data_IF_277090706673
#
_entry.id   IF_277090706673
#
_cell.length_a   1.000
_cell.length_b   1.000
_cell.length_c   1.000
_cell.angle_alpha   90.00
_cell.angle_beta   90.00
_cell.angle_gamma   90.00
#
_symmetry.space_group_name_H-M   'P 1'
#
loop_
_entity.id
_entity.type
_entity.pdbx_description
1 polymer ?
#
# COMPACT_ATOMS: atom_id res chain seq x y z
N UNK A 1 8.73 1.81 -4.94
CA UNK A 1 9.53 2.76 -3.44
C UNK A 1 10.31 1.81 -3.61
N UNK A 2 11.82 1.91 -3.38
CA UNK A 2 13.03 1.22 -2.98
C UNK A 2 13.27 1.54 -1.67
N UNK A 3 13.17 2.40 -0.88
CA UNK A 3 13.56 2.40 0.43
C UNK A 3 12.73 1.70 1.69
N UNK A 4 12.32 0.41 1.40
CA UNK A 4 11.60 -0.39 2.37
C UNK A 4 12.33 -0.93 3.35
N UNK A 5 12.42 -0.68 4.70
CA UNK A 5 13.84 -1.47 5.40
C UNK A 5 12.76 -2.19 6.90
N UNK A 6 12.94 -3.58 7.14
CA UNK A 6 12.32 -3.67 8.70
C UNK A 6 13.56 -3.44 9.65
N UNK A 7 12.80 -2.43 10.58
CA UNK A 7 13.47 -2.10 11.85
C UNK A 7 13.56 -2.55 12.71
N UNK A 8 12.26 -3.43 13.25
CA UNK A 8 12.14 -4.18 14.88
C UNK A 8 11.31 -5.36 14.43
N UNK A 9 11.90 -6.63 14.94
CA UNK A 9 11.27 -8.07 14.71
C UNK A 9 10.71 -8.50 16.16
N UNK A 10 10.75 -8.02 17.29
CA UNK A 10 10.40 -8.00 18.34
C UNK A 10 10.37 -6.52 19.74
N UNK A 11 9.75 -6.57 20.44
CA UNK A 11 8.63 -7.01 20.54
C UNK A 11 7.25 -6.75 19.59
N UNK A 12 7.20 -5.89 18.56
CA UNK A 12 6.43 -5.61 18.20
C UNK A 12 7.51 -5.11 16.30
N UNK A 13 6.75 -6.04 15.54
CA UNK A 13 7.10 -5.58 13.82
C UNK A 13 7.05 -4.60 13.96
N UNK A 14 8.30 -3.80 12.78
CA UNK A 14 8.29 -2.57 12.63
C UNK A 14 8.63 -2.29 11.15
N UNK A 15 8.46 -1.85 10.26
CA UNK A 15 8.93 -1.76 8.96
C UNK A 15 8.84 -0.28 9.01
N UNK A 16 9.64 0.51 7.59
CA UNK A 16 10.04 1.78 7.49
C UNK A 16 10.21 1.66 5.68
N UNK A 17 9.41 3.19 5.12
CA UNK A 17 10.10 3.05 4.16
C UNK A 17 9.43 5.00 3.98
N UNK A 18 9.82 5.64 2.81
CA UNK A 18 9.73 6.70 2.18
C UNK A 18 8.59 6.76 2.01
N UNK A 19 7.85 8.20 2.00
CA UNK A 19 6.69 8.50 0.59
C UNK A 19 7.63 9.78 0.24
N UNK A 20 7.38 9.90 -0.90
CA UNK A 20 7.61 11.78 -1.91
C UNK A 20 6.40 12.97 -1.03
N UNK A 21 6.52 13.70 -0.48
CA UNK A 21 6.09 14.92 -0.09
C UNK A 21 5.96 16.26 -1.39
N UNK A 22 4.89 16.61 -1.65
CA UNK A 22 3.54 16.26 -1.86
C UNK A 22 3.44 15.30 -2.44
N UNK A 23 2.35 13.83 -2.36
CA UNK A 23 1.86 12.90 -2.95
C UNK A 23 0.38 12.19 -2.34
N UNK A 24 -0.38 11.97 -3.39
CA UNK A 24 -1.30 11.04 -2.90
C UNK A 24 -1.24 10.02 -2.47
N UNK A 25 0.00 9.14 -2.47
CA UNK A 25 -0.18 8.00 -1.76
C UNK A 25 0.08 8.52 0.27
N UNK A 26 0.45 9.43 0.41
CA UNK A 26 1.19 10.47 1.57
C UNK A 26 -0.27 11.01 1.73
N UNK A 27 -1.03 11.54 1.50
CA UNK A 27 -2.35 11.70 1.52
C UNK A 27 -3.67 10.83 1.98
N UNK A 28 -3.39 9.49 1.11
CA UNK A 28 -4.37 8.01 1.53
C UNK A 28 -3.66 7.72 2.73
N UNK A 29 -2.45 7.16 2.95
CA UNK A 29 -1.80 6.90 3.96
C UNK A 29 -2.22 7.09 5.25
N UNK A 30 -1.86 8.55 5.36
CA UNK A 30 -2.12 9.60 6.20
C UNK A 30 -3.76 9.57 6.88
N UNK A 31 -4.31 9.52 5.91
CA UNK A 31 -5.99 9.61 6.03
C UNK A 31 -6.41 8.22 6.45
N UNK A 32 -6.09 7.48 5.59
CA UNK A 32 -6.58 5.78 6.00
C UNK A 32 -6.08 5.08 7.34
N UNK A 33 -4.72 5.13 7.57
CA UNK A 33 -3.90 4.78 8.61
C UNK A 33 -3.51 3.45 8.45
N UNK A 34 -4.30 3.16 7.30
CA UNK A 34 -4.07 1.35 7.36
C UNK A 34 -3.75 1.44 5.85
N UNK A 35 -2.75 0.21 5.47
CA UNK A 35 -2.12 0.46 4.20
C UNK A 35 -1.57 -1.27 4.12
N UNK A 36 -1.04 -1.94 2.69
CA UNK A 36 -0.93 -2.78 2.43
C UNK A 36 0.87 -2.69 1.55
N UNK A 37 1.51 -3.56 2.35
CA UNK A 37 2.73 -3.49 1.08
C UNK A 37 2.76 -4.80 0.33
N UNK A 38 2.62 -4.47 -0.75
CA UNK A 38 3.11 -5.70 -1.87
C UNK A 38 4.69 -6.10 -1.89
N UNK A 39 5.09 -7.19 -1.87
CA UNK A 39 6.67 -7.56 -2.16
C UNK A 39 6.60 -8.05 -3.68
N UNK A 40 7.04 -8.00 -4.14
CA UNK A 40 7.01 -7.88 -5.49
C UNK A 40 7.97 -9.10 -6.01
N UNK A 41 7.71 -10.66 -7.01
CA UNK A 41 8.77 -11.24 -6.78
C UNK A 41 9.71 -11.04 -8.20
N UNK A 42 11.08 -11.27 -8.07
CA UNK A 42 12.04 -11.02 -8.74
C UNK A 42 11.84 -11.94 -10.68
N UNK A 43 10.74 -11.41 -11.23
CA UNK A 43 10.57 -12.18 -12.04
C UNK A 43 9.33 -11.13 -13.33
N UNK A 44 9.66 -11.46 -14.61
CA UNK A 44 8.75 -10.59 -15.49
C UNK A 44 7.34 -9.95 -14.96
N UNK A 45 6.42 -10.74 -14.40
CA UNK A 45 5.34 -10.44 -13.72
C UNK A 45 5.19 -9.31 -12.63
N UNK A 46 6.21 -9.85 -11.89
CA UNK A 46 6.54 -8.24 -11.01
C UNK A 46 6.74 -7.41 -10.98
N UNK A 47 7.87 -7.26 -11.61
CA UNK A 47 8.75 -5.98 -12.47
C UNK A 47 7.44 -5.39 -13.25
N UNK A 48 6.32 -6.17 -14.22
CA UNK A 48 5.30 -5.40 -14.67
C UNK A 48 4.33 -4.90 -13.84
N UNK A 49 4.30 -5.52 -12.62
CA UNK A 49 3.37 -4.63 -11.35
C UNK A 49 4.01 -3.64 -10.96
N UNK A 50 5.31 -3.09 -10.91
CA UNK A 50 6.36 -2.41 -10.59
C UNK A 50 6.17 -1.08 -11.66
N UNK A 51 6.52 -1.34 -12.22
CA UNK A 51 6.50 -0.87 -13.98
C UNK A 51 4.61 -0.06 -13.80
N UNK A 52 3.94 -0.27 -13.58
CA UNK A 52 2.48 0.26 -13.57
C UNK A 52 2.37 0.85 -12.57
N UNK A 53 2.71 0.78 -11.37
CA UNK A 53 2.97 1.69 -10.16
C UNK A 53 3.97 2.50 -10.31
N UNK A 54 4.91 2.48 -11.22
CA UNK A 54 6.29 3.74 -10.94
C UNK A 54 5.50 4.48 -11.89
N UNK A 55 3.95 4.66 -12.91
CA UNK A 55 4.07 5.63 -13.43
C UNK A 55 3.29 6.66 -12.92
N UNK A 56 2.89 6.00 -11.55
CA UNK A 56 1.98 7.04 -11.10
C UNK A 56 0.44 7.56 -11.93
N UNK A 57 -0.49 7.58 -10.54
CA UNK A 57 -1.43 7.51 -10.66
C UNK A 57 -2.88 8.61 -11.88
N UNK A 58 -2.13 9.28 -12.52
CA UNK A 58 -2.31 10.89 -12.96
C UNK A 58 -2.94 10.87 -14.50
N UNK A 59 -3.51 9.47 -14.75
CA UNK A 59 -4.34 9.79 -15.67
C UNK A 59 -5.58 9.48 -15.25
N UNK A 60 -6.57 10.71 -15.26
CA UNK A 60 -7.63 10.99 -15.06
C UNK A 60 -8.93 10.50 -14.40
N UNK A 61 -9.51 12.06 -13.45
CA UNK A 61 -10.58 12.21 -12.76
C UNK A 61 -12.05 11.42 -12.86
N UNK A 62 -11.99 11.00 -14.37
CA UNK A 62 -13.20 10.93 -15.26
C UNK A 62 -13.71 9.97 -15.79
N UNK A 63 -13.32 8.87 -15.59
CA UNK A 63 -13.64 7.94 -16.37
C UNK A 63 -13.88 6.71 -14.79
N UNK A 64 -14.91 6.09 -15.02
CA UNK A 64 -15.95 4.87 -13.61
C UNK A 64 -14.89 3.77 -14.11
N UNK A 65 -13.20 3.77 -14.66
CA UNK A 65 -12.73 2.59 -14.62
C UNK A 65 -11.45 2.77 -13.83
N UNK A 66 -11.83 2.59 -11.98
CA UNK A 66 -10.97 2.47 -11.09
C UNK A 66 -9.56 1.75 -11.84
N UNK A 67 -8.58 2.64 -11.41
CA UNK A 67 -7.09 2.04 -11.55
C UNK A 67 -6.95 0.58 -11.44
N UNK A 68 -7.13 -0.28 -10.49
CA UNK A 68 -7.59 -1.56 -10.41
C UNK A 68 -8.21 -2.42 -11.25
N UNK A 69 -9.24 -1.68 -12.17
CA UNK A 69 -9.60 -2.10 -12.40
C UNK A 69 -9.45 -2.56 -14.09
N UNK A 70 -8.25 -1.21 -14.46
CA UNK A 70 -7.53 -1.15 -15.39
C UNK A 70 -6.29 -2.07 -15.41
N UNK A 71 -5.50 -2.71 -14.22
CA UNK A 71 -4.64 -3.24 -14.12
C UNK A 71 -5.28 -4.57 -14.24
N UNK A 72 -6.31 -4.76 -13.38
CA UNK A 72 -6.86 -6.62 -13.77
C UNK A 72 -7.22 -6.87 -15.41
N UNK A 73 -7.71 -5.51 -15.98
CA UNK A 73 -8.15 -5.61 -17.26
C UNK A 73 -6.99 -5.75 -18.10
N UNK A 74 -5.41 -5.09 -17.55
CA UNK A 74 -4.42 -5.10 -18.71
C UNK A 74 -3.71 -7.50 -18.01
N UNK A 75 -4.30 -7.31 -17.72
CA UNK A 75 -3.96 -8.93 -17.22
C UNK A 75 -2.35 -9.33 -16.33
N UNK A 76 -2.01 -7.73 -15.46
CA UNK A 76 -0.35 -7.91 -14.99
C UNK A 76 -0.62 -8.01 -13.68
N UNK A 77 -2.44 -8.16 -12.62
CA UNK A 77 -2.50 -9.26 -12.16
C UNK A 77 -4.03 -9.87 -12.47
N UNK A 78 -4.43 -10.97 -11.95
CA UNK A 78 -5.12 -11.85 -12.10
C UNK A 78 -6.46 -10.93 -11.09
N UNK A 79 -6.54 -10.77 -10.09
CA UNK A 79 -7.68 -10.23 -9.36
C UNK A 79 -6.97 -8.97 -8.06
N UNK A 80 -8.13 -7.92 -7.75
CA UNK A 80 -8.03 -7.20 -6.93
C UNK A 80 -8.96 -7.17 -5.72
N UNK A 81 -8.79 -7.21 -4.44
CA UNK A 81 -9.66 -7.87 -2.97
C UNK A 81 -9.22 -6.40 -2.35
N UNK A 82 -11.10 -6.19 -1.77
CA UNK A 82 -10.52 -5.32 -0.60
C UNK A 82 -10.71 -6.22 0.51
N UNK A 83 -10.07 -5.64 1.52
CA UNK A 83 -9.45 -6.63 2.64
C UNK A 83 -10.51 -6.65 3.78
N UNK A 84 -11.18 -7.29 4.02
CA UNK A 84 -12.76 -7.05 4.85
C UNK A 84 -12.77 -6.65 6.01
N UNK A 85 -12.46 -5.61 6.52
CA UNK A 85 -12.19 -5.04 7.82
C UNK A 85 -13.70 -4.10 7.87
N UNK A 86 -13.90 -4.41 9.41
CA UNK A 86 -15.16 -3.63 9.94
C UNK A 86 -15.36 -1.84 9.58
N UNK A 87 -15.77 -1.31 8.70
CA UNK A 87 -15.63 0.05 8.25
C UNK A 87 -15.53 1.19 9.37
N UNK A 88 -13.76 1.59 9.47
CA UNK A 88 -13.59 2.14 10.46
C UNK A 88 -13.65 3.84 10.39
N UNK A 89 -14.55 4.09 11.47
CA UNK A 89 -14.87 5.50 11.30
C UNK A 89 -14.00 6.40 12.19
N UNK A 90 -12.92 7.28 11.15
CA UNK A 90 -12.25 7.94 11.97
C UNK A 90 -11.99 9.73 11.50
N UNK A 91 -12.49 10.46 11.90
CA UNK A 91 -12.07 11.94 11.91
C UNK A 91 -13.31 12.67 11.13
N UNK A 92 -14.52 11.44 10.76
CA UNK A 92 -15.86 12.11 10.01
C UNK A 92 -15.50 11.61 8.89
N UNK A 93 -14.87 10.24 7.91
CA UNK A 93 -14.80 9.60 7.09
C UNK A 93 -14.55 8.38 7.10
N UNK A 94 -15.19 7.76 6.06
CA UNK A 94 -15.39 6.10 6.08
C UNK A 94 -14.17 6.09 4.87
N UNK A 95 -13.23 5.31 5.40
CA UNK A 95 -12.09 4.14 5.17
C UNK A 95 -12.59 3.61 3.93
N UNK A 96 -12.30 2.89 2.82
CA UNK A 96 -12.39 1.23 2.34
C UNK A 96 -10.86 0.96 2.45
N UNK A 97 -11.20 -0.54 2.98
CA UNK A 97 -10.23 -1.09 2.98
C UNK A 97 -9.09 -1.03 2.03
N UNK A 98 -7.55 -1.08 2.37
CA UNK A 98 -6.41 -0.94 1.89
C UNK A 98 -6.57 -2.03 1.03
N UNK A 99 -6.24 -2.03 -0.70
CA UNK A 99 -6.80 -3.17 -1.87
C UNK A 99 -5.08 -4.09 -1.99
N UNK A 100 -5.83 -5.67 -2.12
CA UNK A 100 -5.19 -6.59 -2.23
C UNK A 100 -4.99 -6.99 -3.70
N UNK A 101 -3.63 -7.16 -4.32
CA UNK A 101 -2.94 -7.94 -5.50
C UNK A 101 -2.74 -9.09 -5.23
N UNK A 102 -3.34 -9.88 -6.40
CA UNK A 102 -3.69 -11.16 -6.49
C UNK A 102 -3.24 -11.53 -8.05
N UNK A 103 -2.05 -12.40 -7.73
CA UNK A 103 -1.35 -12.68 -9.10
C UNK A 103 0.11 -13.14 -8.93
N UNK A 104 1.12 -14.20 -9.90
CA UNK A 104 2.03 -14.56 -9.58
C UNK A 104 3.32 -13.28 -9.50
N UNK A 105 3.36 -12.18 -9.80
CA UNK A 105 4.18 -11.23 -9.44
C UNK A 105 3.93 -10.57 -7.97
N UNK A 106 3.46 -11.20 -6.85
CA UNK A 106 2.87 -10.59 -5.54
C UNK A 106 3.43 -12.29 -4.71
N UNK A 107 4.91 -11.59 -4.48
CA UNK A 107 5.56 -12.80 -3.26
C UNK A 107 4.99 -12.58 -2.00
N UNK A 108 4.58 -11.32 -1.40
CA UNK A 108 3.74 -11.30 0.18
C UNK A 108 3.26 -9.86 0.07
N UNK A 109 2.11 -9.96 1.03
CA UNK A 109 1.28 -9.06 1.15
C UNK A 109 2.08 -8.46 3.14
N UNK A 110 2.32 -7.64 3.53
CA UNK A 110 2.64 -7.14 4.34
C UNK A 110 0.76 -6.46 4.52
N UNK A 111 0.05 -6.37 6.04
CA UNK A 111 -0.81 -5.51 6.06
C UNK A 111 -0.61 -4.70 7.17
N UNK A 112 -0.28 -3.76 7.40
CA UNK A 112 0.28 -2.16 8.00
C UNK A 112 -0.82 -1.45 8.56
N UNK A 113 -0.51 -0.92 9.78
CA UNK A 113 -1.47 -0.26 10.45
C UNK A 113 -0.22 1.23 11.19
N UNK A 114 -0.81 2.15 10.69
CA UNK A 114 0.69 3.43 10.95
C UNK A 114 0.53 3.65 12.15
N UNK A 115 1.69 3.48 12.94
CA UNK A 115 2.52 3.68 14.32
C UNK A 115 2.12 4.94 14.85
N UNK A 116 1.33 5.83 15.74
CA UNK A 116 1.12 6.98 16.50
C UNK A 116 2.81 7.72 16.77
N UNK A 117 4.20 6.72 16.63
CA UNK A 117 4.69 7.50 17.39
C UNK A 117 5.95 7.94 16.59
N UNK A 118 5.95 7.35 14.95
CA UNK A 118 7.38 7.92 13.98
C UNK A 118 7.02 8.86 12.81
N UNK A 119 6.21 9.82 13.48
CA UNK A 119 6.36 11.37 12.45
C UNK A 119 6.74 12.38 12.34
N UNK A 120 8.06 12.53 12.02
CA UNK A 120 9.44 13.36 12.24
C UNK A 120 8.81 14.60 11.00
N UNK A 121 8.59 15.98 11.44
CA UNK A 121 8.45 16.84 10.13
C UNK A 121 9.81 17.56 9.03
N UNK A 122 10.64 16.97 8.90
CA UNK A 122 11.39 16.83 8.40
C UNK A 122 11.62 16.35 7.19
N UNK A 123 10.11 15.81 6.47
CA UNK A 123 9.72 15.09 4.92
C UNK A 123 9.99 13.85 4.66
N UNK A 124 11.20 13.47 5.80
CA UNK A 124 11.63 11.90 5.80
C UNK A 124 10.23 11.34 6.75
N UNK A 125 9.52 10.73 6.09
CA UNK A 125 8.31 10.18 7.46
C UNK A 125 8.72 8.69 7.40
N UNK A 126 9.17 8.07 8.70
CA UNK A 126 8.95 6.64 9.07
C UNK A 126 7.63 6.06 9.32
N UNK A 127 6.99 4.83 8.23
CA UNK A 127 6.08 4.65 8.62
C UNK A 127 6.03 2.77 9.60
N UNK A 128 6.37 2.78 10.76
CA UNK A 128 6.30 1.61 11.52
C UNK A 128 4.91 1.14 11.34
N UNK A 129 5.11 0.14 11.25
CA UNK A 129 3.52 -0.87 11.06
C UNK A 129 3.46 -2.44 11.81
N UNK A 130 2.86 -2.46 12.49
CA UNK A 130 2.33 -4.08 13.02
C UNK A 130 1.43 -4.92 12.30
N UNK A 131 2.52 -5.81 11.94
CA UNK A 131 1.99 -6.83 11.14
C UNK A 131 1.08 -7.61 11.60
N UNK A 132 -0.10 -8.23 11.17
CA UNK A 132 -1.58 -8.99 11.17
C UNK A 132 -0.92 -9.85 10.48
N UNK A 133 -0.35 -11.64 11.09
CA UNK A 133 -0.75 -12.44 10.68
C UNK A 133 -2.00 -12.87 10.30
N UNK A 134 -1.99 -13.70 9.34
CA UNK A 134 -3.32 -14.31 8.87
C UNK A 134 -2.68 -15.64 9.34
N UNK A 135 -3.61 -16.41 10.25
CA UNK A 135 -3.90 -17.85 10.33
C UNK A 135 -4.10 -18.53 8.65
#
# INVERSE_FOLDING_TARGET
MSSFTSLALHPTPVVSFNIAVPSRTYDAVAASRHFNLHILADDAPGAAVADWFAQGNYRERSSEEDMFGKLVASGIVESVSLATATPGHVGGRDYTEAPILHGDGILFILRCNMAPALWTDDGTKHFGTRKQEQE
#
